data_IF_220899106989
#
_entry.id   IF_220899106989
#
_cell.length_a   1.000
_cell.length_b   1.000
_cell.length_c   1.000
_cell.angle_alpha   90.00
_cell.angle_beta   90.00
_cell.angle_gamma   90.00
#
_symmetry.space_group_name_H-M   'P 1'
#
loop_
_entity.id
_entity.type
_entity.pdbx_description
1 polymer ?
#
# COMPACT_ATOMS: atom_id res chain seq x y z
N UNK A 1 3.41 0.17 -16.54
CA UNK A 1 1.87 -0.43 -15.79
C UNK A 1 1.00 0.21 -17.33
N UNK A 2 0.09 -0.42 -17.73
CA UNK A 2 -1.19 0.34 -18.70
C UNK A 2 -1.85 -0.73 -18.82
N UNK A 3 -3.40 0.64 -18.66
CA UNK A 3 -4.65 -0.26 -18.71
C UNK A 3 -4.89 0.06 -20.23
N UNK A 4 -6.15 -1.45 -20.47
CA UNK A 4 -6.04 -0.82 -22.16
C UNK A 4 -7.77 -1.21 -22.10
N UNK A 5 -8.30 -0.51 -22.27
CA UNK A 5 -10.10 -0.72 -22.60
C UNK A 5 -10.44 -1.38 -21.89
N UNK A 6 -10.37 -1.41 -20.06
CA UNK A 6 -10.88 -2.18 -19.08
C UNK A 6 -12.07 -1.55 -18.57
N UNK A 7 -12.92 -2.34 -18.88
CA UNK A 7 -14.90 -2.06 -18.15
C UNK A 7 -14.92 -3.24 -17.08
N UNK A 8 -15.35 -3.10 -16.10
CA UNK A 8 -15.71 -3.81 -15.19
C UNK A 8 -17.19 -3.78 -14.14
N UNK A 9 -17.53 -4.70 -14.00
CA UNK A 9 -18.89 -4.41 -12.91
C UNK A 9 -18.59 -5.22 -11.74
N UNK A 10 -19.17 -5.35 -10.59
CA UNK A 10 -19.19 -5.96 -9.55
C UNK A 10 -19.97 -7.39 -9.51
N UNK A 11 -21.67 -6.63 -10.17
CA UNK A 11 -22.60 -7.59 -10.21
C UNK A 11 -23.06 -8.27 -12.05
N UNK A 12 -22.41 -7.97 -12.72
CA UNK A 12 -22.50 -8.36 -14.51
C UNK A 12 -23.55 -7.24 -14.76
N UNK A 13 -24.35 -6.26 -13.86
CA UNK A 13 -25.21 -5.60 -14.52
C UNK A 13 -25.00 -4.14 -14.32
N UNK A 14 -24.25 -3.42 -13.85
CA UNK A 14 -23.85 -2.27 -13.72
C UNK A 14 -22.43 -1.93 -13.58
N UNK A 15 -21.76 -1.28 -15.23
CA UNK A 15 -20.45 -0.87 -15.19
C UNK A 15 -19.97 0.21 -13.76
N UNK A 16 -18.96 -0.50 -13.25
CA UNK A 16 -18.33 0.73 -12.13
C UNK A 16 -16.90 1.18 -13.16
N UNK A 17 -16.85 0.40 -13.85
CA UNK A 17 -15.05 1.19 -14.66
C UNK A 17 -15.81 1.03 -16.19
N UNK A 18 -15.83 2.05 -17.23
CA UNK A 18 -16.12 2.24 -18.05
C UNK A 18 -15.20 2.45 -19.12
N UNK A 19 -14.90 1.74 -20.12
CA UNK A 19 -13.75 1.82 -20.98
C UNK A 19 -12.36 2.57 -20.96
N UNK A 20 -11.53 1.89 -20.01
CA UNK A 20 -10.95 3.01 -18.72
C UNK A 20 -9.13 2.43 -19.39
N UNK A 21 -8.39 3.42 -20.20
CA UNK A 21 -7.62 3.31 -20.52
C UNK A 21 -6.39 4.32 -20.19
N UNK A 22 -5.19 3.90 -19.26
CA UNK A 22 -4.19 4.76 -19.15
C UNK A 22 -2.28 4.28 -19.29
N UNK A 23 -1.64 4.56 -19.53
CA UNK A 23 -0.38 4.30 -19.25
C UNK A 23 0.28 5.12 -17.92
N UNK A 24 0.94 4.23 -17.08
CA UNK A 24 2.26 4.91 -16.30
C UNK A 24 3.75 4.32 -16.31
N UNK A 25 4.60 5.12 -16.53
CA UNK A 25 6.09 4.50 -16.88
C UNK A 25 6.53 4.44 -15.70
N UNK A 26 7.75 3.97 -16.04
CA UNK A 26 8.89 3.43 -14.88
C UNK A 26 9.10 4.97 -14.18
N UNK A 27 9.27 4.64 -12.77
CA UNK A 27 9.13 6.10 -11.91
C UNK A 27 8.15 7.07 -11.69
N UNK A 28 6.94 7.28 -12.55
CA UNK A 28 6.32 7.81 -12.87
C UNK A 28 5.30 7.85 -11.37
N UNK A 29 4.13 8.59 -11.39
CA UNK A 29 3.54 8.13 -10.03
C UNK A 29 2.03 9.04 -10.87
N UNK A 30 1.55 8.30 -10.73
CA UNK A 30 -0.35 9.11 -11.23
C UNK A 30 -1.11 9.07 -9.73
N UNK A 31 -2.37 9.43 -9.80
CA UNK A 31 -3.29 10.22 -8.74
C UNK A 31 -4.54 10.21 -9.61
N UNK A 32 -5.80 9.21 -9.06
CA UNK A 32 -6.77 9.37 -9.48
C UNK A 32 -7.62 9.91 -8.73
N UNK A 33 -8.40 11.27 -8.88
CA UNK A 33 -9.48 12.17 -8.59
C UNK A 33 -10.35 11.90 -8.81
N UNK A 34 -11.33 11.86 -7.93
CA UNK A 34 -12.80 11.53 -8.28
C UNK A 34 -13.47 11.44 -7.04
N UNK A 35 -15.22 11.80 -6.60
CA UNK A 35 -15.89 11.47 -5.43
C UNK A 35 -16.03 10.10 -5.17
N UNK A 36 -16.75 9.58 -3.88
CA UNK A 36 -17.00 8.35 -3.38
C UNK A 36 -17.70 7.66 -4.43
N UNK A 37 -17.36 6.70 -4.26
CA UNK A 37 -18.02 5.74 -5.68
C UNK A 37 -17.75 5.68 -7.74
N UNK A 38 -16.95 6.96 -7.61
CA UNK A 38 -16.27 7.03 -8.83
C UNK A 38 -15.46 5.65 -10.09
N UNK A 39 -14.90 4.88 -8.93
CA UNK A 39 -14.57 3.51 -9.30
C UNK A 39 -13.08 3.57 -8.98
N UNK A 40 -12.24 4.35 -7.98
CA UNK A 40 -10.83 4.60 -7.94
C UNK A 40 -10.48 3.69 -7.36
N UNK A 41 -11.11 2.97 -5.77
CA UNK A 41 -10.54 1.82 -5.40
C UNK A 41 -10.68 0.40 -6.15
N UNK A 42 -11.57 0.83 -7.18
CA UNK A 42 -12.35 -0.22 -7.78
C UNK A 42 -11.03 -0.80 -9.11
N UNK A 43 -10.38 0.55 -9.44
CA UNK A 43 -9.21 0.18 -10.39
C UNK A 43 -7.85 -0.61 -9.23
N UNK A 44 -7.33 -0.38 -8.18
CA UNK A 44 -6.92 -0.95 -7.46
C UNK A 44 -7.27 -2.23 -7.24
N UNK A 45 -8.43 -2.74 -6.96
CA UNK A 45 -8.95 -4.06 -6.57
C UNK A 45 -8.93 -4.98 -7.97
N UNK A 46 -8.93 -4.47 -9.25
CA UNK A 46 -8.27 -5.10 -10.33
C UNK A 46 -6.48 -5.49 -10.76
N UNK A 47 -6.13 -4.51 -10.60
CA UNK A 47 -4.81 -4.48 -10.18
C UNK A 47 -4.24 -5.04 -9.30
N UNK A 48 -4.69 -5.35 -7.81
CA UNK A 48 -4.57 -6.71 -7.17
C UNK A 48 -5.12 -7.63 -7.07
N UNK A 49 -5.54 -7.83 -8.40
CA UNK A 49 -6.46 -9.24 -8.55
C UNK A 49 -7.41 -9.83 -7.55
N UNK A 50 -8.08 -8.89 -6.98
CA UNK A 50 -9.10 -9.63 -5.95
C UNK A 50 -10.13 -9.43 -6.92
N UNK A 51 -10.30 -9.15 -7.62
CA UNK A 51 -11.47 -9.26 -8.51
C UNK A 51 -10.95 -9.52 -10.25
N UNK A 52 -11.65 -10.18 -10.96
CA UNK A 52 -11.21 -10.14 -12.45
C UNK A 52 -12.17 -8.93 -13.38
N UNK A 53 -11.65 -8.45 -14.22
CA UNK A 53 -12.41 -7.62 -15.34
C UNK A 53 -13.23 -7.85 -16.73
N UNK A 54 -14.11 -7.73 -16.70
CA UNK A 54 -15.08 -7.86 -18.01
C UNK A 54 -14.58 -7.59 -19.27
N UNK A 55 -13.80 -6.99 -19.40
CA UNK A 55 -12.73 -6.69 -20.77
C UNK A 55 -11.85 -6.04 -20.53
N UNK A 56 -10.76 -5.91 -21.70
CA UNK A 56 -9.72 -4.99 -21.81
C UNK A 56 -8.34 -6.19 -21.41
N UNK A 57 -7.57 -5.28 -21.26
CA UNK A 57 -6.03 -6.02 -20.50
C UNK A 57 -5.75 -5.11 -19.26
N UNK A 58 -5.01 -5.82 -18.52
CA UNK A 58 -4.28 -4.45 -17.67
C UNK A 58 -2.30 -5.28 -17.80
N UNK A 59 -1.63 -4.96 -17.80
CA UNK A 59 -0.35 -5.09 -18.31
C UNK A 59 0.90 -4.14 -17.24
N UNK A 60 1.92 -5.07 -16.82
CA UNK A 60 2.94 -4.84 -16.34
C UNK A 60 4.14 -5.09 -17.18
N UNK A 61 5.31 -4.02 -17.62
CA UNK A 61 6.23 -4.41 -18.68
C UNK A 61 5.38 -5.02 -19.70
N UNK A 62 4.54 -5.44 -20.42
CA UNK A 62 4.14 -5.59 -21.40
C UNK A 62 3.35 -6.80 -21.45
N UNK A 63 3.31 -7.90 -20.21
CA UNK A 63 2.77 -8.63 -19.55
C UNK A 63 1.68 -8.51 -19.13
N UNK A 64 0.25 -9.22 -19.34
CA UNK A 64 -1.08 -9.43 -18.91
C UNK A 64 -0.68 -9.77 -17.36
N UNK A 65 -1.25 -8.81 -16.32
CA UNK A 65 -1.27 -9.38 -14.96
C UNK A 65 -1.81 -10.77 -14.74
N UNK A 66 -2.58 -11.64 -15.52
CA UNK A 66 -3.42 -12.84 -15.54
C UNK A 66 -2.35 -13.90 -15.74
N UNK A 67 -1.06 -13.35 -16.54
CA UNK A 67 0.40 -13.95 -17.17
C UNK A 67 0.97 -14.46 -15.29
N UNK A 68 0.90 -13.30 -14.57
CA UNK A 68 1.47 -13.66 -13.23
C UNK A 68 0.66 -14.57 -12.10
N UNK A 69 1.34 -15.79 -11.03
CA UNK A 69 0.76 -15.82 -10.20
C UNK A 69 0.07 -14.63 -9.12
N UNK A 70 -1.34 -15.00 -8.07
CA UNK A 70 -1.39 -14.05 -7.38
C UNK A 70 -0.75 -13.49 -6.22
N UNK A 71 0.72 -14.51 -5.86
CA UNK A 71 1.37 -14.47 -4.87
C UNK A 71 2.60 -13.41 -5.65
N UNK A 72 3.46 -13.84 -6.27
CA UNK A 72 4.16 -13.56 -6.75
C UNK A 72 4.09 -11.75 -7.76
N UNK A 73 2.40 -11.66 -7.89
CA UNK A 73 1.95 -10.10 -8.30
C UNK A 73 1.74 -9.13 -7.49
N UNK A 74 0.92 -9.56 -5.97
CA UNK A 74 1.12 -9.73 -4.86
C UNK A 74 2.05 -8.71 -4.67
N UNK A 75 3.37 -9.13 -4.15
CA UNK A 75 4.61 -9.35 -3.54
C UNK A 75 5.40 -8.42 -4.00
N UNK A 76 5.19 -7.52 -5.73
CA UNK A 76 5.58 -6.71 -6.42
C UNK A 76 4.79 -5.70 -6.15
N UNK A 77 3.80 -5.58 -5.55
CA UNK A 77 3.01 -4.56 -4.92
C UNK A 77 3.00 -4.00 -3.22
N UNK A 78 3.16 -2.99 -3.21
CA UNK A 78 2.75 -2.84 -1.83
C UNK A 78 1.62 -1.88 -1.51
N UNK A 79 0.65 -2.03 -1.13
CA UNK A 79 -0.86 -1.48 -0.91
C UNK A 79 -0.49 -1.07 0.47
N UNK A 80 -0.79 0.29 0.72
CA UNK A 80 -0.94 1.81 1.73
C UNK A 80 -2.89 1.76 1.65
N UNK A 81 -3.16 1.27 2.73
CA UNK A 81 -4.64 1.27 2.55
C UNK A 81 -4.99 2.51 3.43
N UNK A 82 -6.41 3.29 3.51
CA UNK A 82 -6.84 4.40 4.31
C UNK A 82 -7.30 3.84 5.66
N UNK A 83 -7.11 2.82 6.16
CA UNK A 83 -7.69 2.25 7.55
C UNK A 83 -6.47 1.24 7.47
N UNK A 84 -5.35 1.41 8.22
CA UNK A 84 -4.40 0.69 8.32
C UNK A 84 -5.32 -0.55 9.27
N UNK A 85 -5.00 -1.82 9.16
CA UNK A 85 -5.04 -2.46 10.41
C UNK A 85 -3.27 -3.59 10.74
N UNK A 86 -3.35 -3.49 11.96
CA UNK A 86 -2.69 -3.66 12.82
C UNK A 86 -2.80 -5.22 13.49
N UNK A 87 -1.74 -6.53 13.28
CA UNK A 87 -2.48 -7.42 14.20
C UNK A 87 -1.75 -8.06 15.67
N UNK A 88 -2.49 -8.39 16.31
CA UNK A 88 -1.95 -8.73 17.60
C UNK A 88 -0.80 -9.65 17.51
N UNK A 89 0.29 -8.97 18.56
CA UNK A 89 1.89 -9.24 18.46
C UNK A 89 2.61 -7.95 19.29
N UNK A 90 3.65 -7.87 18.42
CA UNK A 90 4.46 -6.83 18.30
C UNK A 90 4.83 -5.67 17.32
N UNK A 91 5.52 -4.57 17.60
CA UNK A 91 5.91 -3.74 16.61
C UNK A 91 6.88 -4.48 15.54
N UNK A 92 7.58 -4.92 15.92
CA UNK A 92 8.49 -5.60 14.95
C UNK A 92 7.50 -6.77 13.80
N UNK A 93 6.74 -7.71 14.85
CA UNK A 93 6.07 -8.51 13.96
C UNK A 93 5.05 -8.03 12.64
N UNK A 94 5.07 -6.46 12.98
CA UNK A 94 3.60 -5.98 12.63
C UNK A 94 4.21 -5.44 11.09
N UNK A 95 5.78 -4.90 11.29
CA UNK A 95 5.91 -4.71 10.45
C UNK A 95 6.56 -5.67 9.54
N UNK A 96 7.36 -6.64 9.66
CA UNK A 96 7.87 -8.46 8.91
C UNK A 96 6.61 -8.37 8.79
N UNK A 97 5.40 -9.12 9.13
CA UNK A 97 3.97 -9.23 8.82
C UNK A 97 4.78 -11.09 7.15
N UNK A 98 4.49 -10.92 6.97
CA UNK A 98 4.72 -12.46 6.28
C UNK A 98 5.87 -12.88 5.60
N UNK A 99 6.39 -11.81 5.98
CA UNK A 99 8.20 -11.78 5.13
C UNK A 99 9.01 -12.31 6.01
N UNK A 100 8.96 -13.54 6.51
CA UNK A 100 10.10 -14.32 7.54
C UNK A 100 11.53 -13.77 7.32
N UNK A 101 12.09 -13.71 6.05
CA UNK A 101 13.21 -13.58 5.50
C UNK A 101 13.93 -12.30 6.00
N UNK A 102 12.42 -11.17 6.66
CA UNK A 102 13.11 -9.92 6.94
C UNK A 102 13.96 -9.92 7.94
N UNK A 103 15.29 -9.30 8.26
CA UNK A 103 15.89 -9.33 9.56
C UNK A 103 15.74 -8.31 9.52
N UNK A 104 15.78 -7.89 11.60
CA UNK A 104 15.58 -6.68 12.39
C UNK A 104 16.15 -5.67 12.17
N UNK A 105 17.12 -5.71 11.67
CA UNK A 105 17.83 -4.12 10.85
C UNK A 105 17.14 -3.71 9.56
N UNK A 106 16.71 -4.68 8.75
CA UNK A 106 15.93 -3.85 7.58
C UNK A 106 14.24 -3.55 8.20
N UNK A 107 13.66 -4.11 9.22
CA UNK A 107 13.03 -3.26 10.21
C UNK A 107 12.88 -2.17 10.70
N UNK A 108 14.13 -2.24 11.06
CA UNK A 108 14.66 -0.74 11.68
C UNK A 108 15.07 0.19 10.48
N UNK A 109 15.92 -0.20 9.38
CA UNK A 109 15.54 0.65 7.97
C UNK A 109 14.60 1.09 7.63
N UNK A 110 13.67 0.43 7.46
CA UNK A 110 11.66 0.92 7.24
C UNK A 110 11.59 2.07 8.14
N UNK A 111 11.72 1.71 9.32
CA UNK A 111 10.79 2.56 9.98
C UNK A 111 11.92 3.80 10.52
N UNK A 112 13.08 3.81 9.81
CA UNK A 112 13.80 4.80 10.26
C UNK A 112 13.25 5.73 8.82
N UNK A 113 13.37 5.08 7.77
CA UNK A 113 12.79 5.58 6.25
C UNK A 113 11.60 6.53 6.19
N UNK A 114 10.46 6.02 6.95
CA UNK A 114 9.24 6.50 7.58
C UNK A 114 9.22 7.57 8.51
N UNK A 115 10.38 7.98 8.91
CA UNK A 115 10.46 8.48 10.03
C UNK A 115 9.82 8.33 11.87
N UNK A 116 9.60 7.05 11.74
CA UNK A 116 8.96 6.25 12.90
C UNK A 116 9.62 5.70 13.90
N UNK A 117 11.16 5.48 13.45
CA UNK A 117 11.76 5.08 14.88
C UNK A 117 12.43 5.66 15.67
N UNK A 118 12.24 6.57 15.93
CA UNK A 118 11.93 7.14 17.29
C UNK A 118 11.41 7.36 18.23
N UNK A 119 9.98 7.55 17.69
CA UNK A 119 8.45 6.48 18.52
C UNK A 119 8.51 5.36 18.90
N UNK A 120 8.71 4.44 18.01
CA UNK A 120 8.89 3.09 18.31
C UNK A 120 10.34 2.91 19.84
N UNK A 121 11.23 3.36 19.38
CA UNK A 121 12.23 3.71 20.02
C UNK A 121 11.87 4.29 21.71
N UNK A 122 11.16 5.60 21.92
CA UNK A 122 10.37 5.64 22.94
C UNK A 122 9.30 4.80 23.62
N UNK A 123 8.74 3.97 23.27
CA UNK A 123 7.85 3.03 23.73
C UNK A 123 8.65 1.74 24.76
N UNK A 124 7.99 1.55 25.99
CA UNK A 124 8.94 0.80 26.46
C UNK A 124 9.62 -1.13 26.34
N UNK A 125 9.35 -1.26 25.50
CA UNK A 125 10.21 -2.20 24.94
C UNK A 125 9.92 -2.49 23.40
N UNK A 126 10.36 -0.98 22.82
CA UNK A 126 10.81 -0.93 21.76
C UNK A 126 9.85 -1.32 20.30
N UNK A 127 10.83 -2.05 19.59
CA UNK A 127 10.69 -3.04 18.75
C UNK A 127 9.33 -4.24 19.22
N UNK A 128 9.87 -4.53 20.49
CA UNK A 128 9.00 -5.34 20.82
C UNK A 128 7.73 -5.00 21.76
N UNK A 129 6.99 -3.94 21.51
CA UNK A 129 6.38 -3.45 22.14
C UNK A 129 5.00 -4.06 21.69
N UNK A 130 4.28 -4.66 23.15
CA UNK A 130 2.58 -4.95 22.34
C UNK A 130 1.68 -4.30 21.50
N UNK A 131 1.37 -5.19 20.78
CA UNK A 131 0.27 -4.43 19.74
C UNK A 131 -0.78 -4.97 20.13
N UNK A 132 -1.98 -4.56 20.60
CA UNK A 132 -2.86 -4.89 20.70
C UNK A 132 -3.81 -5.29 19.21
N UNK A 133 -5.13 -5.93 19.07
CA UNK A 133 -5.91 -6.52 18.04
C UNK A 133 -6.30 -4.30 17.06
N UNK A 134 -6.10 -4.23 16.73
CA UNK A 134 -6.25 -3.26 15.57
C UNK A 134 -5.70 -1.68 15.90
N UNK A 135 -4.32 -2.22 16.56
CA UNK A 135 -3.41 -0.61 17.44
C UNK A 135 -3.98 0.03 17.94
N UNK A 136 -5.14 -0.29 19.39
CA UNK A 136 -6.10 0.23 19.98
C UNK A 136 -5.37 1.42 20.79
N UNK A 137 -4.10 0.94 21.21
CA UNK A 137 -3.37 2.14 22.28
C UNK A 137 -2.56 3.43 20.76
N UNK A 138 -2.93 3.13 19.70
CA UNK A 138 -1.70 3.75 18.87
C UNK A 138 -2.70 5.15 18.28
N UNK A 139 -2.37 5.98 18.10
CA UNK A 139 -2.73 6.85 17.30
C UNK A 139 -3.25 6.92 15.86
N UNK A 140 -3.87 7.96 15.21
CA UNK A 140 -4.48 6.56 13.68
C UNK A 140 -3.01 7.12 12.96
N UNK A 141 -2.24 8.32 13.11
CA UNK A 141 -0.83 8.73 12.39
C UNK A 141 0.05 7.59 12.65
N UNK A 142 0.17 6.71 13.87
CA UNK A 142 1.30 5.87 14.32
C UNK A 142 0.83 4.61 13.72
N UNK A 143 -0.66 3.96 13.56
CA UNK A 143 -0.79 3.00 12.83
C UNK A 143 -0.69 3.28 11.39
N UNK A 144 -0.85 4.41 10.59
CA UNK A 144 -0.77 4.81 9.81
C UNK A 144 1.02 4.20 8.67
N UNK A 145 1.96 4.96 9.94
CA UNK A 145 3.26 4.89 9.82
C UNK A 145 3.82 3.46 10.16
N UNK A 146 3.26 2.90 10.95
CA UNK A 146 4.02 1.38 11.14
C UNK A 146 3.27 0.32 9.93
N UNK A 147 2.13 1.12 9.25
CA UNK A 147 1.90 0.19 8.04
C UNK A 147 2.47 0.30 6.81
N UNK A 148 2.67 2.11 6.69
CA UNK A 148 3.85 2.68 5.41
C UNK A 148 5.02 1.57 5.68
N UNK A 149 5.53 1.61 7.24
CA UNK A 149 6.80 0.90 6.97
C UNK A 149 6.90 -0.81 6.81
N UNK A 150 6.35 -1.00 7.26
CA UNK A 150 5.64 -2.41 6.24
C UNK A 150 5.73 -2.48 5.46
N UNK A 151 5.07 -1.61 4.57
CA UNK A 151 5.21 -1.33 2.83
C UNK A 151 6.29 -1.58 2.76
N UNK A 152 7.05 -0.28 3.02
CA UNK A 152 8.81 -0.08 2.37
C UNK A 152 9.84 -0.93 2.43
N UNK A 153 9.05 -1.95 3.99
CA UNK A 153 10.27 -3.28 4.55
C UNK A 153 10.28 -4.44 3.35
N UNK A 154 9.23 -4.72 2.46
CA UNK A 154 9.00 -5.46 1.59
C UNK A 154 9.57 -5.04 0.24
N UNK A 155 10.00 -3.08 0.11
CA UNK A 155 10.71 -2.77 -1.17
C UNK A 155 9.97 -3.48 -2.23
N UNK A 156 8.75 -3.19 -2.33
CA UNK A 156 7.52 -3.84 -3.53
C UNK A 156 8.25 -2.66 -4.71
N UNK A 157 8.00 -3.13 -6.21
CA UNK A 157 8.15 -2.22 -7.13
C UNK A 157 7.55 -1.40 -7.69
N UNK A 158 6.17 -1.37 -7.34
CA UNK A 158 4.89 -0.52 -7.11
C UNK A 158 4.12 -0.51 -5.72
N UNK A 159 3.66 0.74 -5.57
CA UNK A 159 3.44 0.90 -4.33
C UNK A 159 2.36 1.74 -4.68
N UNK A 160 1.11 1.30 -4.00
CA UNK A 160 -0.55 1.93 -4.11
C UNK A 160 -0.57 2.71 -2.85
N UNK A 161 -1.00 4.08 -3.28
CA UNK A 161 -1.91 4.72 -1.79
C UNK A 161 -3.40 4.44 -1.76
N UNK A 162 -4.20 4.37 -1.18
CA UNK A 162 -5.57 4.29 -1.08
C UNK A 162 -5.69 5.23 -0.12
N UNK A 163 -5.82 6.55 -0.44
CA UNK A 163 -6.40 7.46 0.73
C UNK A 163 -5.64 8.16 2.08
N UNK A 164 -4.83 7.42 1.71
CA UNK A 164 -3.46 6.95 3.05
C UNK A 164 -3.30 7.91 3.78
N UNK A 165 -3.59 9.37 3.35
CA UNK A 165 -3.20 10.31 4.14
C UNK A 165 -4.79 11.16 4.55
N UNK A 166 -5.63 10.55 4.41
CA UNK A 166 -6.76 11.13 4.81
C UNK A 166 -7.07 10.52 6.26
N UNK A 167 -7.78 11.77 7.37
CA UNK A 167 -8.29 11.74 8.67
C UNK A 167 -6.66 10.99 9.81
N UNK A 168 -5.61 11.91 8.80
CA UNK A 168 -4.85 11.72 9.90
C UNK A 168 -4.41 13.93 9.82
N UNK A 169 -3.10 13.46 11.20
CA UNK A 169 -2.72 14.72 11.79
C UNK A 169 -1.77 15.52 10.08
N UNK A 170 -1.56 17.16 10.54
CA UNK A 170 -0.59 17.40 9.50
C UNK A 170 0.98 16.91 9.66
N UNK A 171 1.13 16.83 10.48
CA UNK A 171 2.84 15.98 10.82
C UNK A 171 2.92 14.68 10.56
N UNK A 172 2.19 13.89 10.43
CA UNK A 172 1.98 12.48 9.96
C UNK A 172 2.08 12.98 8.40
N UNK A 173 0.90 13.65 7.96
CA UNK A 173 0.82 13.80 6.79
C UNK A 173 2.21 14.04 5.83
N UNK A 174 3.12 14.60 6.55
CA UNK A 174 4.31 15.74 6.34
C UNK A 174 5.30 14.69 6.16
N UNK A 175 5.37 13.49 7.28
CA UNK A 175 6.66 12.14 7.26
C UNK A 175 6.08 11.58 6.01
N UNK A 176 4.70 11.03 5.90
CA UNK A 176 4.78 10.36 4.74
C UNK A 176 4.98 10.70 3.37
N UNK A 177 4.78 12.21 2.99
CA UNK A 177 4.54 12.79 1.99
C UNK A 177 6.37 12.99 1.55
N UNK A 178 7.41 13.22 2.56
CA UNK A 178 8.66 13.66 2.87
C UNK A 178 9.08 11.92 2.19
N UNK A 179 8.96 10.79 3.11
CA UNK A 179 9.04 9.35 2.78
C UNK A 179 8.91 8.80 1.00
N UNK A 180 7.81 9.58 0.85
CA UNK A 180 7.38 9.30 -1.18
C UNK A 180 8.13 10.28 -2.02
N UNK A 181 8.75 11.39 -1.29
CA UNK A 181 9.75 11.80 -1.88
C UNK A 181 10.94 11.33 -1.78
N UNK A 182 11.78 10.76 -0.89
CA UNK A 182 12.89 10.11 -0.85
C UNK A 182 12.90 9.09 -1.83
N UNK A 183 11.70 8.30 -2.14
CA UNK A 183 11.71 7.47 -2.96
C UNK A 183 11.60 7.40 -4.23
N UNK A 184 11.35 8.58 -4.38
CA UNK A 184 10.96 8.98 -6.02
C UNK A 184 12.51 9.39 -6.50
N UNK A 185 13.71 9.47 -5.63
CA UNK A 185 15.32 9.78 -5.63
C UNK A 185 16.05 9.28 -5.94
N UNK A 186 15.79 8.09 -5.40
CA UNK A 186 16.84 6.66 -5.43
C UNK A 186 16.16 5.37 -6.45
#
# INVERSE_FOLDING_TARGET
>A
IRFEHVSFSYDGKQEVLKDISFEVKNGETIAFVGHTGSGKSSIINLFMRFYEFDRGQILIDGHDIKEYSQEALRNAIGLVLQEPFLYHGTIASNIRMYHEELSDEKIQEAAEFVDVADFIESLPDGYDHPVTERGSTLSTGQRQLLAFARTIAARPKILILDEATANIDQETEELIQNSLKKMRQG
#
